data_IF_105063202690
#
_entry.id   IF_105063202690
#
_cell.length_a   1.000
_cell.length_b   1.000
_cell.length_c   1.000
_cell.angle_alpha   90.00
_cell.angle_beta   90.00
_cell.angle_gamma   90.00
#
_symmetry.space_group_name_H-M   'P 1'
#
loop_
_entity.id
_entity.type
_entity.pdbx_description
1 polymer ?
#
# COMPACT_ATOMS: atom_id res chain seq x y z
N UNK A 1 15.25 27.45 8.23
CA UNK A 1 16.28 26.98 6.75
C UNK A 1 16.96 25.70 8.05
N UNK A 2 16.24 24.01 7.36
CA UNK A 2 16.53 23.41 8.09
C UNK A 2 17.52 22.47 8.14
N UNK A 3 18.89 22.49 9.19
CA UNK A 3 20.03 22.34 8.87
C UNK A 3 19.85 20.73 8.79
N UNK A 4 19.82 20.45 6.99
CA UNK A 4 20.32 19.00 6.46
C UNK A 4 21.30 18.33 7.38
N UNK A 5 21.31 17.33 8.15
CA UNK A 5 22.00 16.61 9.20
C UNK A 5 22.86 15.79 8.06
N UNK A 6 23.91 15.70 7.53
CA UNK A 6 24.81 14.91 6.96
C UNK A 6 24.94 13.42 7.77
N UNK A 7 23.64 12.53 7.39
CA UNK A 7 23.63 11.22 7.51
C UNK A 7 24.74 10.04 8.03
N UNK A 8 25.72 10.94 7.50
CA UNK A 8 27.07 10.07 7.12
C UNK A 8 28.02 9.39 8.28
N UNK A 9 27.53 10.60 9.33
CA UNK A 9 28.90 9.98 10.43
C UNK A 9 28.35 9.49 11.74
N UNK A 10 27.02 8.92 12.00
CA UNK A 10 26.27 8.40 12.89
C UNK A 10 27.23 6.86 12.93
N UNK A 11 27.48 6.91 14.28
CA UNK A 11 27.78 5.18 14.76
C UNK A 11 26.10 4.46 14.55
N UNK A 12 26.57 2.89 14.19
CA UNK A 12 25.75 1.89 14.27
C UNK A 12 24.61 1.83 15.17
N UNK A 13 25.34 2.31 16.30
CA UNK A 13 24.21 2.08 17.52
C UNK A 13 23.76 2.68 17.38
N UNK A 14 23.50 4.64 17.15
CA UNK A 14 23.09 5.66 17.07
C UNK A 14 21.60 5.02 15.54
N UNK A 15 22.01 4.58 14.64
CA UNK A 15 21.91 4.39 13.34
C UNK A 15 20.22 3.27 14.00
N UNK A 16 20.36 2.29 15.09
CA UNK A 16 19.87 1.26 15.34
C UNK A 16 18.69 1.76 16.47
N UNK A 17 19.43 2.94 16.79
CA UNK A 17 18.43 3.64 17.86
C UNK A 17 17.34 4.63 17.21
N UNK A 18 17.66 5.31 16.59
CA UNK A 18 17.08 6.14 15.23
C UNK A 18 16.53 5.21 14.65
N UNK A 19 16.14 4.21 13.89
CA UNK A 19 15.18 3.20 13.32
C UNK A 19 13.97 2.74 14.17
N UNK A 20 14.74 2.22 15.57
CA UNK A 20 14.01 2.01 16.86
C UNK A 20 12.56 3.10 17.11
N UNK A 21 13.22 4.13 17.79
CA UNK A 21 12.62 5.39 17.64
C UNK A 21 11.37 5.57 16.41
N UNK A 22 11.78 5.32 15.11
CA UNK A 22 10.93 5.38 14.08
C UNK A 22 10.51 4.82 13.73
N UNK A 23 10.59 3.28 14.24
CA UNK A 23 9.47 2.26 14.29
C UNK A 23 8.40 1.62 14.73
N UNK A 24 8.76 2.30 16.44
CA UNK A 24 8.03 1.90 17.47
C UNK A 24 8.00 3.27 18.38
N UNK A 25 8.37 4.11 17.97
CA UNK A 25 8.62 5.46 18.97
C UNK A 25 7.19 5.78 19.34
N UNK A 26 6.61 6.14 20.71
CA UNK A 26 5.60 6.23 21.33
C UNK A 26 4.48 6.91 20.56
N UNK A 27 4.71 7.44 19.68
CA UNK A 27 3.56 8.37 19.02
C UNK A 27 3.52 7.89 17.64
N UNK A 28 3.94 7.23 17.13
CA UNK A 28 4.03 6.74 15.50
C UNK A 28 3.08 5.58 15.23
N UNK A 29 1.76 5.81 15.29
CA UNK A 29 0.40 4.59 15.12
C UNK A 29 0.64 4.80 13.54
N UNK A 30 1.30 5.75 12.72
CA UNK A 30 1.30 6.06 11.63
C UNK A 30 1.13 4.78 10.44
N UNK A 31 2.19 3.54 11.33
CA UNK A 31 2.81 2.41 10.57
C UNK A 31 1.33 1.43 10.62
N UNK A 32 0.94 1.16 11.82
CA UNK A 32 0.23 0.93 12.49
C UNK A 32 -1.39 0.82 11.17
N UNK A 33 -1.74 2.11 11.57
CA UNK A 33 -2.51 2.67 10.61
C UNK A 33 -2.52 2.38 9.03
N UNK A 34 -1.53 2.69 8.84
CA UNK A 34 -1.40 1.90 7.48
C UNK A 34 -0.92 0.72 7.10
N UNK A 35 -0.93 -0.13 7.83
CA UNK A 35 -1.18 -1.59 7.57
C UNK A 35 -2.32 -1.88 7.84
N UNK A 36 -3.47 -1.65 8.64
CA UNK A 36 -4.90 -1.52 9.11
C UNK A 36 -5.72 -1.13 7.58
N UNK A 37 -4.91 -0.37 6.48
CA UNK A 37 -5.64 0.16 5.89
C UNK A 37 -4.88 -0.57 4.58
N UNK A 38 -3.72 -1.26 4.66
CA UNK A 38 -3.72 -1.77 3.33
C UNK A 38 -3.52 -3.39 2.93
N UNK A 39 -3.89 -3.57 4.51
CA UNK A 39 -3.97 -5.45 4.65
C UNK A 39 -5.93 -5.89 4.42
N UNK A 40 -5.81 -5.18 3.51
CA UNK A 40 -7.24 -5.83 2.77
C UNK A 40 -7.42 -6.86 2.04
N UNK A 41 -8.34 -7.96 2.22
CA UNK A 41 -8.16 -9.04 0.86
C UNK A 41 -7.64 -8.37 -0.44
N UNK A 42 -6.53 -8.84 -0.92
CA UNK A 42 -6.66 -8.58 -2.51
C UNK A 42 -7.27 -9.82 -2.99
N UNK A 43 -8.05 -9.71 -4.00
CA UNK A 43 -8.33 -11.23 -5.22
C UNK A 43 -6.99 -11.46 -6.29
N UNK A 44 -6.08 -10.74 -6.10
CA UNK A 44 -5.22 -11.05 -7.13
C UNK A 44 -3.93 -11.34 -6.49
N UNK A 45 -3.29 -11.51 -4.95
CA UNK A 45 -2.60 -11.93 -4.37
C UNK A 45 -3.05 -13.60 -3.91
N UNK A 46 -4.20 -13.69 -3.80
CA UNK A 46 -5.20 -14.53 -3.10
C UNK A 46 -4.56 -15.52 -4.03
N UNK A 47 -5.13 -15.49 -5.71
CA UNK A 47 -4.95 -16.44 -7.01
C UNK A 47 -3.31 -16.62 -7.24
N UNK A 48 -2.18 -15.63 -6.60
CA UNK A 48 -0.95 -15.60 -7.33
C UNK A 48 -0.86 -14.44 -8.50
N UNK A 49 -1.87 -13.72 -8.42
CA UNK A 49 -1.16 -12.99 -9.54
C UNK A 49 -0.74 -11.19 -9.55
N UNK A 50 0.18 -11.25 -8.83
CA UNK A 50 0.63 -10.09 -8.06
C UNK A 50 1.71 -9.24 -9.23
N UNK A 51 2.07 -9.90 -10.20
CA UNK A 51 2.82 -8.75 -11.24
C UNK A 51 2.11 -9.09 -12.73
N UNK A 52 0.86 -8.73 -12.49
CA UNK A 52 0.21 -9.09 -13.88
C UNK A 52 -0.92 -7.58 -14.10
N UNK A 53 -0.30 -6.63 -14.42
CA UNK A 53 -0.31 -5.63 -14.79
C UNK A 53 -1.33 -5.24 -15.57
N UNK A 54 -1.06 -5.80 -17.08
CA UNK A 54 -2.20 -5.91 -18.05
C UNK A 54 -3.11 -6.80 -17.93
N UNK A 55 -2.77 -8.06 -17.13
CA UNK A 55 -3.98 -8.58 -16.95
C UNK A 55 -5.10 -8.12 -16.08
N UNK A 56 -4.72 -7.10 -14.55
CA UNK A 56 -5.24 -6.44 -14.47
C UNK A 56 -6.20 -5.81 -14.77
N UNK A 57 -5.46 -4.63 -15.70
CA UNK A 57 -6.20 -3.26 -16.68
C UNK A 57 -7.16 -4.09 -17.39
N UNK A 58 -7.19 -5.49 -18.12
CA UNK A 58 -8.10 -5.74 -18.74
C UNK A 58 -9.10 -6.61 -17.94
N UNK A 59 -8.77 -6.96 -16.48
CA UNK A 59 -10.23 -7.79 -15.57
C UNK A 59 -11.10 -5.98 -15.14
N UNK A 60 -9.70 -5.00 -14.81
CA UNK A 60 -10.80 -3.57 -14.62
C UNK A 60 -11.77 -3.32 -15.68
N UNK A 61 -11.13 -3.04 -16.72
CA UNK A 61 -11.96 -2.73 -17.59
C UNK A 61 -12.88 -3.46 -18.25
N UNK A 62 -12.85 -4.52 -18.12
CA UNK A 62 -14.11 -5.58 -18.03
C UNK A 62 -15.53 -5.17 -16.94
N UNK A 63 -14.91 -5.00 -15.90
CA UNK A 63 -16.11 -5.00 -14.63
C UNK A 63 -16.59 -3.77 -14.76
N UNK A 64 -15.51 -2.46 -15.23
CA UNK A 64 -16.03 -1.55 -15.07
C UNK A 64 -17.18 -1.26 -16.12
N UNK A 65 -17.31 -1.78 -17.02
CA UNK A 65 -18.07 -1.55 -18.35
C UNK A 65 -19.47 -2.03 -17.91
N UNK A 66 -20.32 -1.55 -17.33
CA UNK A 66 -22.05 -1.72 -17.61
C UNK A 66 -22.70 -3.00 -18.34
N UNK A 67 -22.24 -2.61 -19.91
CA UNK A 67 -22.52 -3.26 -21.01
C UNK A 67 -22.02 -4.11 -21.09
N UNK A 68 -21.33 -4.67 -20.09
CA UNK A 68 -20.11 -5.91 -20.65
C UNK A 68 -21.08 -6.99 -19.75
N UNK A 69 -21.03 -8.81 -20.14
CA UNK A 69 -21.51 -9.68 -19.62
C UNK A 69 -20.81 -10.04 -18.12
N UNK A 70 -21.14 -9.02 -17.32
CA UNK A 70 -20.80 -9.51 -16.18
C UNK A 70 -22.31 -9.20 -15.03
N UNK A 71 -22.02 -9.66 -13.56
CA UNK A 71 -23.47 -9.62 -12.46
C UNK A 71 -23.09 -8.01 -12.24
N UNK A 72 -22.51 -7.31 -12.64
CA UNK A 72 -22.90 -6.02 -11.46
C UNK A 72 -22.76 -5.20 -12.33
N UNK A 73 -23.16 -4.98 -12.97
CA UNK A 73 -23.94 -4.15 -14.28
C UNK A 73 -23.03 -2.69 -13.57
N UNK A 74 -24.18 -1.73 -13.67
CA UNK A 74 -23.85 -0.65 -13.24
C UNK A 74 -22.96 -0.05 -11.64
N UNK A 75 -23.24 -0.78 -10.80
CA UNK A 75 -23.01 -1.17 -9.32
C UNK A 75 -21.79 -0.23 -8.72
N UNK A 76 -20.94 -1.16 -9.74
CA UNK A 76 -19.53 -0.54 -9.23
C UNK A 76 -19.14 1.07 -9.86
N UNK A 77 -20.45 1.68 -10.40
CA UNK A 77 -19.97 2.82 -10.62
C UNK A 77 -20.59 3.87 -9.98
N UNK A 78 -21.74 3.56 -8.71
CA UNK A 78 -22.14 4.08 -7.96
C UNK A 78 -21.67 4.49 -6.54
N UNK A 79 -21.35 6.02 -6.71
CA UNK A 79 -20.91 6.24 -5.26
C UNK A 79 -22.01 6.41 -4.71
#
# INVERSE_FOLDING_TARGET
MDEYLSHSDLSADQKLKLLEDFLVGHSNNDFENFEQRISHFCPFEAIGMVRQEIRHSNFLSFILDPNNSHPFGDRLLKT
#
